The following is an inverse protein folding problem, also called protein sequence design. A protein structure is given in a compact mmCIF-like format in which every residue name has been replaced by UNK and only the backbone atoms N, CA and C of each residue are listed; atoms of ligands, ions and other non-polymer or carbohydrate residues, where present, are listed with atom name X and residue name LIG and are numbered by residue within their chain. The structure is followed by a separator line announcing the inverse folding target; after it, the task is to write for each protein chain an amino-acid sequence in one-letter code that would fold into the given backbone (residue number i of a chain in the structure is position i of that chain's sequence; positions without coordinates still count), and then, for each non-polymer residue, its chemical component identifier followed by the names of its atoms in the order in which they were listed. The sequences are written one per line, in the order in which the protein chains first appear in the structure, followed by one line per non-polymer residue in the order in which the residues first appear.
data_IF_155787783180
#
_entry.id   IF_155787783180
#
_cell.length_a   1.000
_cell.length_b   1.000
_cell.length_c   1.000
_cell.angle_alpha   90.00
_cell.angle_beta   90.00
_cell.angle_gamma   90.00
#
_symmetry.space_group_name_H-M   'P 1'
#
loop_
_entity.id
_entity.type
_entity.pdbx_description
1 polymer ?
#
# COMPACT_ATOMS: atom_id res chain seq x y z
N UNK A 1 51.79 -28.12 -0.88
CA UNK A 1 53.35 -27.28 -1.27
C UNK A 1 53.32 -26.73 -2.67
N UNK A 2 53.85 -25.34 -2.18
CA UNK A 2 53.67 -24.10 -3.56
C UNK A 2 53.77 -22.85 -3.43
N UNK A 3 54.61 -22.33 -2.77
CA UNK A 3 54.47 -20.59 -2.31
C UNK A 3 55.21 -20.24 -3.85
N UNK A 4 54.46 -19.31 -3.86
CA UNK A 4 54.91 -17.63 -4.71
C UNK A 4 54.57 -16.23 -4.00
N UNK A 5 54.99 -15.61 -3.76
CA UNK A 5 54.68 -13.91 -3.70
C UNK A 5 55.03 -12.93 -4.26
N UNK A 6 54.01 -12.13 -5.10
CA UNK A 6 54.86 -10.76 -4.94
C UNK A 6 53.58 -9.77 -4.60
N UNK A 7 53.93 -8.69 -4.33
CA UNK A 7 53.66 -7.36 -3.71
C UNK A 7 53.61 -6.34 -4.71
N UNK A 8 52.35 -5.52 -5.06
CA UNK A 8 52.96 -4.33 -5.78
C UNK A 8 51.92 -3.16 -5.28
N UNK A 9 52.69 -2.13 -4.38
CA UNK A 9 52.28 -1.26 -4.01
C UNK A 9 52.41 -0.08 -5.16
N UNK A 10 50.81 0.76 -5.00
CA UNK A 10 51.38 1.58 -6.29
C UNK A 10 50.34 2.89 -5.23
N UNK A 11 51.05 4.27 -4.74
CA UNK A 11 50.29 5.29 -3.94
C UNK A 11 51.35 6.34 -5.19
N UNK A 12 50.10 6.41 -5.43
CA UNK A 12 50.12 8.47 -6.11
C UNK A 12 49.84 9.55 -5.67
N UNK A 13 50.45 10.19 -5.08
CA UNK A 13 50.17 12.05 -4.63
C UNK A 13 50.05 13.04 -5.65
N UNK A 14 49.03 13.21 -6.21
CA UNK A 14 49.44 14.77 -6.76
C UNK A 14 49.11 16.16 -6.37
N UNK A 15 50.01 16.33 -5.69
CA UNK A 15 50.30 17.55 -5.28
C UNK A 15 50.57 18.77 -6.56
N UNK A 16 50.15 20.14 -7.05
CA UNK A 16 49.78 20.95 -7.46
C UNK A 16 48.60 22.11 -7.33
N UNK A 17 49.46 22.87 -6.69
CA UNK A 17 49.72 24.51 -7.04
C UNK A 17 48.93 25.25 -7.91
N UNK A 18 47.91 26.08 -7.91
CA UNK A 18 48.22 27.62 -7.47
C UNK A 18 48.02 28.40 -8.26
N UNK A 19 47.30 29.44 -8.14
CA UNK A 19 46.57 30.49 -9.00
C UNK A 19 45.57 30.89 -8.09
N UNK A 20 45.70 32.16 -7.83
CA UNK A 20 45.45 33.58 -7.52
C UNK A 20 44.66 34.27 -8.83
N UNK A 21 43.66 34.61 -8.49
CA UNK A 21 42.95 35.77 -9.60
C UNK A 21 42.04 36.43 -8.97
N UNK A 22 41.97 37.73 -8.13
CA UNK A 22 41.19 38.67 -7.85
C UNK A 22 40.49 39.32 -8.42
N UNK A 23 39.22 39.12 -8.99
CA UNK A 23 38.59 40.73 -9.57
C UNK A 23 37.50 40.55 -8.26
N UNK A 24 37.67 41.62 -7.51
CA UNK A 24 36.15 42.80 -7.06
C UNK A 24 35.48 42.97 -7.96
N UNK A 25 34.06 42.63 -8.18
CA UNK A 25 32.87 43.82 -8.32
C UNK A 25 31.76 43.52 -7.83
N UNK A 26 31.34 44.35 -7.35
CA UNK A 26 30.42 44.21 -5.79
C UNK A 26 28.81 44.50 -6.22
N UNK A 27 27.91 43.99 -5.80
CA UNK A 27 26.33 44.02 -6.05
C UNK A 27 25.89 42.97 -5.43
N UNK A 28 25.12 42.73 -4.25
CA UNK A 28 24.54 43.39 -3.33
C UNK A 28 23.47 43.17 -4.09
N UNK A 29 22.37 42.56 -3.77
CA UNK A 29 20.87 42.46 -3.38
C UNK A 29 19.88 41.21 -3.25
N UNK A 30 20.12 40.87 -1.98
CA UNK A 30 18.76 39.93 -1.60
C UNK A 30 19.04 38.43 -1.80
N UNK A 31 19.68 37.43 -1.22
CA UNK A 31 19.76 36.21 -0.83
C UNK A 31 19.11 36.03 0.29
N UNK A 32 17.22 35.81 -0.04
CA UNK A 32 16.88 34.83 0.72
C UNK A 32 17.27 33.34 0.82
N UNK A 33 17.68 32.88 1.60
CA UNK A 33 17.58 31.52 2.24
C UNK A 33 16.58 30.93 2.36
N UNK A 34 16.23 30.21 1.52
CA UNK A 34 15.73 28.67 1.74
C UNK A 34 16.65 27.61 2.31
N UNK A 35 16.83 27.69 3.34
CA UNK A 35 17.20 25.98 4.04
C UNK A 35 15.42 25.35 4.55
N UNK A 36 15.53 24.23 4.28
CA UNK A 36 13.95 23.27 4.93
C UNK A 36 14.05 23.29 6.77
N UNK A 37 13.79 24.08 6.99
CA UNK A 37 13.89 23.60 9.20
C UNK A 37 12.60 22.90 8.97
N UNK A 38 12.58 21.46 9.87
CA UNK A 38 11.73 20.51 9.91
C UNK A 38 10.76 21.45 10.67
N UNK A 39 9.91 21.77 10.34
CA UNK A 39 8.34 22.43 10.89
C UNK A 39 7.80 21.68 11.61
N UNK A 40 8.16 21.01 12.98
CA UNK A 40 7.53 20.16 13.78
C UNK A 40 6.07 21.22 14.09
N UNK A 41 5.28 21.24 13.52
CA UNK A 41 3.82 21.94 14.02
C UNK A 41 2.96 20.75 14.72
N UNK A 42 3.13 20.85 16.01
CA UNK A 42 2.01 20.49 17.23
C UNK A 42 0.80 20.65 16.74
N UNK A 43 0.21 20.35 15.78
CA UNK A 43 -1.11 21.22 15.77
C UNK A 43 -2.04 19.75 15.84
N UNK A 44 -3.34 20.52 16.81
CA UNK A 44 -3.96 19.77 17.23
C UNK A 44 -5.23 19.31 16.05
N UNK A 45 -4.77 18.07 16.03
CA UNK A 45 -5.28 17.13 14.47
C UNK A 45 -6.68 16.83 15.08
N UNK A 46 -7.68 17.41 14.28
CA UNK A 46 -9.17 17.02 14.01
C UNK A 46 -9.12 15.65 13.63
N UNK A 47 -9.76 14.21 13.67
CA UNK A 47 -9.67 13.07 13.10
C UNK A 47 -9.65 12.90 11.79
N UNK A 48 -8.32 12.40 11.31
CA UNK A 48 -8.64 11.83 10.05
C UNK A 48 -7.73 12.51 8.54
N UNK A 49 -6.67 13.45 9.23
CA UNK A 49 -5.82 13.91 8.01
C UNK A 49 -4.70 13.41 7.23
N UNK A 50 -4.85 13.15 6.04
CA UNK A 50 -4.44 12.77 5.07
C UNK A 50 -2.81 13.34 5.13
N UNK A 51 -1.62 13.01 5.49
CA UNK A 51 -0.33 13.27 5.79
C UNK A 51 0.38 12.93 4.49
N UNK A 52 1.07 13.51 3.87
CA UNK A 52 1.80 13.22 2.63
C UNK A 52 3.36 12.85 3.46
N UNK A 53 3.66 11.47 2.76
CA UNK A 53 4.61 10.92 3.12
C UNK A 53 5.63 10.81 1.80
N UNK A 54 5.43 10.58 0.93
CA UNK A 54 6.38 10.93 -0.26
C UNK A 54 5.90 11.55 -1.40
N UNK A 55 6.13 11.88 -2.37
CA UNK A 55 5.46 11.88 -3.92
C UNK A 55 6.43 12.35 -4.65
N UNK A 56 6.32 12.37 -5.85
CA UNK A 56 7.42 12.34 -6.81
C UNK A 56 7.06 12.06 -8.31
N UNK A 57 7.89 12.00 -8.91
CA UNK A 57 7.59 11.84 -10.85
C UNK A 57 8.54 11.16 -11.04
N UNK A 58 9.16 10.27 -10.76
CA UNK A 58 10.30 8.94 -11.01
C UNK A 58 10.39 8.24 -9.72
N UNK A 59 9.31 7.42 -9.63
CA UNK A 59 9.35 5.65 -8.99
C UNK A 59 10.31 4.49 -9.75
N UNK A 60 11.11 4.29 -8.88
CA UNK A 60 11.58 3.12 -9.56
C UNK A 60 10.61 1.34 -9.77
N UNK A 61 8.80 2.00 -9.60
CA UNK A 61 8.15 1.16 -9.63
C UNK A 61 7.41 1.54 -11.01
N UNK A 62 7.37 0.76 -12.01
CA UNK A 62 7.01 1.28 -13.31
C UNK A 62 5.59 0.55 -13.75
N UNK A 63 5.18 -0.06 -12.97
CA UNK A 63 3.93 -0.47 -13.42
C UNK A 63 2.40 0.33 -12.26
N UNK A 64 1.37 -0.15 -13.09
CA UNK A 64 0.49 0.80 -11.95
C UNK A 64 0.42 -0.12 -10.55
N UNK A 65 0.36 0.55 -9.61
CA UNK A 65 0.32 -0.28 -8.34
C UNK A 65 -0.51 0.73 -7.20
N UNK A 66 -0.96 -0.02 -6.42
CA UNK A 66 -1.14 0.84 -5.18
C UNK A 66 -1.57 -0.31 -4.31
N UNK A 67 -0.49 0.17 -3.41
CA UNK A 67 -0.38 -0.79 -1.70
C UNK A 67 -1.53 0.50 -0.63
N UNK A 68 -2.43 -0.66 0.09
CA UNK A 68 -3.00 -0.16 1.44
C UNK A 68 -2.00 -1.03 2.52
N UNK A 69 -1.55 -0.20 3.22
CA UNK A 69 -0.61 -0.90 4.18
C UNK A 69 -0.42 -0.99 5.57
N UNK A 70 -0.66 -1.84 6.39
CA UNK A 70 -1.22 -1.77 8.31
C UNK A 70 -0.21 -2.37 8.80
N UNK A 71 0.56 -2.54 8.67
CA UNK A 71 1.69 -3.24 9.47
C UNK A 71 3.41 -3.05 8.97
N UNK A 72 4.58 -2.93 9.45
CA UNK A 72 5.97 -2.72 8.85
C UNK A 72 6.42 -4.12 8.36
N UNK A 73 5.65 -5.18 8.10
CA UNK A 73 6.45 -5.98 7.51
C UNK A 73 6.10 -5.81 6.35
N UNK A 74 4.72 -5.68 5.74
CA UNK A 74 4.50 -5.36 4.33
C UNK A 74 4.78 -4.33 3.92
N UNK A 75 4.70 -3.17 4.91
CA UNK A 75 5.76 -1.57 4.55
C UNK A 75 7.19 -1.92 4.47
N UNK A 76 8.01 -2.68 5.04
CA UNK A 76 9.22 -3.05 4.41
C UNK A 76 9.39 -3.91 2.98
N UNK A 77 8.12 -4.37 2.63
CA UNK A 77 8.81 -5.04 0.99
C UNK A 77 8.45 -4.09 0.19
N UNK A 78 7.61 -2.54 0.46
CA UNK A 78 7.14 -1.48 -0.81
C UNK A 78 8.46 -0.99 -0.31
N UNK A 79 9.32 -0.61 0.57
CA UNK A 79 10.96 0.95 1.00
C UNK A 79 11.81 -0.53 0.10
N UNK A 80 11.98 -1.79 -0.27
CA UNK A 80 12.62 -2.48 -1.08
C UNK A 80 12.85 -1.93 -2.30
N UNK A 81 11.15 -2.01 -2.84
CA UNK A 81 10.97 -1.04 -4.18
C UNK A 81 11.05 -0.01 -4.02
N UNK A 82 10.96 1.07 -3.37
CA UNK A 82 11.09 2.61 -3.62
C UNK A 82 12.03 3.02 -2.13
N UNK A 83 12.70 3.05 -2.13
CA UNK A 83 14.43 3.19 -1.27
C UNK A 83 14.50 4.64 -0.37
N UNK A 84 13.79 5.75 -1.32
CA UNK A 84 13.11 6.90 -0.91
C UNK A 84 11.96 6.99 -0.16
N UNK A 85 11.60 6.50 0.48
CA UNK A 85 10.12 6.45 1.26
C UNK A 85 10.86 6.24 2.77
N UNK A 86 10.26 7.20 3.99
CA UNK A 86 10.68 7.02 4.92
C UNK A 86 10.99 6.26 5.76
N UNK A 87 11.56 5.76 6.71
CA UNK A 87 11.17 4.96 7.44
C UNK A 87 10.20 4.81 8.75
N UNK A 88 9.71 3.94 8.85
CA UNK A 88 8.72 4.05 9.69
C UNK A 88 8.66 2.70 10.54
N UNK A 89 8.32 3.01 11.94
CA UNK A 89 8.80 1.75 13.26
C UNK A 89 7.13 1.25 12.84
N UNK A 90 7.25 -0.02 13.99
CA UNK A 90 6.08 -0.68 13.98
C UNK A 90 4.68 -0.14 15.08
N UNK A 91 5.32 0.62 15.53
CA UNK A 91 4.05 1.41 16.18
C UNK A 91 3.59 2.77 15.65
N UNK A 92 4.17 3.33 14.54
CA UNK A 92 3.30 3.34 13.40
C UNK A 92 2.22 3.34 13.00
N UNK A 93 2.23 2.17 12.26
CA UNK A 93 1.03 1.26 12.27
C UNK A 93 -0.29 0.92 13.38
N UNK A 94 0.03 1.08 14.45
CA UNK A 94 -1.06 0.97 15.64
C UNK A 94 -2.03 2.24 15.33
N UNK A 95 -1.96 3.06 14.61
CA UNK A 95 -2.78 4.12 14.54
C UNK A 95 -2.60 5.21 13.05
N UNK A 96 -2.18 3.90 12.74
CA UNK A 96 -1.98 4.77 10.98
C UNK A 96 -2.31 3.62 10.12
N UNK A 97 -2.51 4.40 8.67
CA UNK A 97 -2.48 3.37 7.31
C UNK A 97 -1.49 3.96 6.50
N UNK A 98 -1.10 3.66 5.66
CA UNK A 98 0.21 4.09 4.71
C UNK A 98 -0.72 3.56 3.81
N UNK A 99 -1.00 4.20 2.63
CA UNK A 99 -1.43 4.52 1.36
C UNK A 99 -0.36 4.72 -0.15
N UNK A 100 0.14 3.88 -0.63
CA UNK A 100 0.61 4.40 -1.43
C UNK A 100 0.04 3.98 -3.08
N UNK A 101 0.66 4.50 -3.92
CA UNK A 101 0.15 4.61 -5.43
C UNK A 101 0.95 5.25 -6.25
N UNK A 102 0.99 3.97 -7.76
CA UNK A 102 1.66 4.10 -8.11
C UNK A 102 1.25 4.50 -9.70
N UNK A 103 1.38 5.30 -10.64
CA UNK A 103 1.09 4.77 -12.02
C UNK A 103 2.04 4.54 -13.38
N UNK A 104 2.83 3.53 -12.71
CA UNK A 104 3.48 3.30 -13.65
C UNK A 104 4.29 4.20 -14.74
N UNK A 105 5.08 3.47 -15.60
CA UNK A 105 5.80 4.62 -16.48
C UNK A 105 4.48 5.49 -17.25
N UNK A 106 5.39 6.77 -17.49
CA UNK A 106 4.45 7.42 -18.44
C UNK A 106 5.22 8.27 -19.67
N UNK A 107 4.71 8.43 -21.24
CA UNK A 107 5.49 9.07 -21.79
C UNK A 107 5.85 10.19 -21.93
N UNK A 108 5.22 10.94 -20.81
CA UNK A 108 5.60 12.76 -20.80
C UNK A 108 5.70 13.06 -18.88
N UNK A 109 5.90 14.59 -18.81
CA UNK A 109 5.34 14.64 -17.76
C UNK A 109 3.87 15.51 -17.62
N UNK A 110 3.55 15.90 -16.43
CA UNK A 110 2.36 16.13 -16.21
C UNK A 110 1.56 15.31 -15.87
N UNK A 111 1.55 14.02 -15.93
CA UNK A 111 0.86 12.76 -14.60
C UNK A 111 1.13 13.00 -13.69
N UNK A 112 0.23 13.25 -12.68
CA UNK A 112 0.40 13.01 -11.03
C UNK A 112 -0.68 11.81 -10.50
N UNK A 113 -0.22 12.01 -9.14
CA UNK A 113 -1.16 10.38 -8.33
C UNK A 113 -1.61 11.43 -7.58
N UNK A 114 -3.27 11.58 -7.58
CA UNK A 114 -3.89 12.16 -7.12
C UNK A 114 -4.68 11.36 -5.08
N UNK A 115 -4.57 11.40 -4.27
CA UNK A 115 -5.35 11.07 -3.00
C UNK A 115 -5.83 11.91 -2.08
N UNK A 116 -7.27 11.53 -2.20
CA UNK A 116 -8.23 12.60 -1.67
C UNK A 116 -9.21 12.10 -0.76
N UNK A 117 -9.02 12.93 0.25
CA UNK A 117 -10.75 11.86 1.12
C UNK A 117 -11.81 12.81 0.85
N UNK A 118 -12.87 12.83 0.35
CA UNK A 118 -14.18 13.49 0.08
C UNK A 118 -15.02 13.85 1.75
N UNK A 119 -15.68 14.53 1.56
CA UNK A 119 -16.33 15.21 2.54
C UNK A 119 -17.19 13.93 3.31
N UNK A 120 -17.24 13.05 2.64
CA UNK A 120 -18.34 11.69 2.64
C UNK A 120 -17.31 10.63 3.53
N UNK A 121 -16.10 10.89 3.80
CA UNK A 121 -15.08 10.24 4.23
C UNK A 121 -14.78 9.11 3.33
N UNK A 122 -14.98 8.90 1.81
CA UNK A 122 -14.35 8.35 0.65
C UNK A 122 -12.86 8.40 0.40
N UNK A 123 -12.20 7.92 0.32
CA UNK A 123 -11.20 7.99 -0.21
C UNK A 123 -11.10 7.18 -1.84
N UNK A 124 -10.43 8.45 -2.49
CA UNK A 124 -10.31 8.61 -3.97
C UNK A 124 -8.68 8.49 -4.38
N UNK A 125 -8.33 7.86 -4.78
CA UNK A 125 -7.00 7.80 -5.70
C UNK A 125 -7.45 7.02 -7.08
N UNK A 126 -6.58 8.38 -7.86
CA UNK A 126 -6.55 8.76 -9.03
C UNK A 126 -5.14 9.36 -9.53
N UNK A 127 -5.59 9.21 -10.87
CA UNK A 127 -4.79 10.16 -11.82
C UNK A 127 -5.01 11.25 -12.05
N UNK A 128 -4.32 12.26 -12.15
CA UNK A 128 -4.66 13.64 -12.79
C UNK A 128 -3.43 13.54 -13.90
N UNK A 129 -4.67 13.86 -14.85
CA UNK A 129 -4.11 13.83 -16.63
C UNK A 129 -3.41 15.44 -16.98
N UNK A 130 -2.81 15.52 -17.65
CA UNK A 130 -2.29 16.61 -18.58
C UNK A 130 -3.37 17.12 -19.10
N UNK A 131 -3.76 18.72 -19.08
CA UNK A 131 -4.86 19.05 -20.07
C UNK A 131 -5.05 18.89 -21.22
N UNK A 132 -5.57 19.04 -22.56
CA UNK A 132 -5.57 18.96 -24.00
C UNK A 132 -4.86 20.31 -24.47
N UNK A 133 -3.79 20.22 -25.34
CA UNK A 133 -2.97 21.40 -25.15
C UNK A 133 -2.06 22.05 -24.36
N UNK A 134 -1.91 21.25 -23.72
CA UNK A 134 -0.93 22.09 -22.04
C UNK A 134 0.33 21.90 -22.69
N UNK A 135 1.35 22.50 -22.61
CA UNK A 135 2.80 21.82 -22.77
C UNK A 135 2.97 21.51 -21.64
N UNK A 136 3.42 19.87 -22.51
CA UNK A 136 4.36 19.17 -20.68
C UNK A 136 5.51 19.07 -21.46
N UNK A 137 6.89 18.81 -20.70
CA UNK A 137 8.04 18.09 -21.18
C UNK A 137 7.87 16.99 -21.39
N UNK A 138 8.55 16.65 -22.38
CA UNK A 138 8.95 15.11 -22.84
C UNK A 138 10.11 14.50 -22.50
N UNK A 139 9.83 13.72 -21.35
CA UNK A 139 10.11 13.06 -20.43
C UNK A 139 9.53 12.00 -19.86
N UNK A 140 10.39 10.54 -19.83
CA UNK A 140 9.84 9.20 -19.46
C UNK A 140 9.55 9.77 -17.74
N UNK A 141 8.20 9.64 -17.45
CA UNK A 141 7.99 9.56 -15.86
C UNK A 141 7.36 8.63 -15.20
N UNK A 142 7.51 8.49 -13.82
CA UNK A 142 6.28 7.26 -13.39
C UNK A 142 5.78 8.04 -11.55
N UNK A 143 5.04 8.83 -12.12
CA UNK A 143 4.43 9.43 -10.62
C UNK A 143 4.16 8.46 -9.54
N UNK A 144 4.40 9.11 -8.57
CA UNK A 144 3.47 8.00 -7.37
C UNK A 144 3.55 9.09 -6.05
N UNK A 145 2.53 8.88 -5.24
CA UNK A 145 1.90 9.31 -4.21
C UNK A 145 2.03 8.81 -2.70
N UNK A 146 2.22 8.86 -1.86
CA UNK A 146 2.57 8.25 -0.09
C UNK A 146 2.08 8.92 0.41
N UNK A 147 0.79 8.70 1.28
CA UNK A 147 -0.11 9.07 2.33
C UNK A 147 0.10 8.08 3.86
N UNK A 148 -0.12 8.96 4.73
CA UNK A 148 -0.67 8.50 5.90
C UNK A 148 -2.07 8.43 5.66
N UNK A 149 -2.77 8.01 6.73
CA UNK A 149 -4.20 8.33 6.95
C UNK A 149 -4.05 7.72 8.58
N UNK A 150 -4.41 8.80 9.33
CA UNK A 150 -4.97 8.30 10.67
C UNK A 150 -5.74 7.48 10.83
N UNK A 151 -6.15 6.32 11.71
CA UNK A 151 -6.85 5.44 11.93
C UNK A 151 -7.16 5.06 13.37
N UNK A 152 -8.52 4.92 13.72
CA UNK A 152 -8.66 4.09 15.52
C UNK A 152 -8.87 2.66 14.90
N UNK A 153 -8.16 1.57 15.83
CA UNK A 153 -8.43 0.11 15.18
C UNK A 153 -7.96 -0.68 14.13
N UNK A 154 -8.98 -1.37 13.24
CA UNK A 154 -8.49 -1.69 12.43
C UNK A 154 -9.53 -1.81 11.60
N UNK A 155 -10.13 -0.31 11.16
CA UNK A 155 -11.35 0.10 10.38
C UNK A 155 -11.43 -0.53 8.65
N UNK A 156 -12.44 -0.84 8.39
CA UNK A 156 -12.83 -0.98 6.81
C UNK A 156 -12.46 0.03 6.00
N UNK A 157 -11.76 0.01 4.69
CA UNK A 157 -11.51 1.06 3.93
C UNK A 157 -12.60 0.64 3.04
N UNK A 158 -13.97 0.79 3.34
CA UNK A 158 -14.91 0.39 2.23
C UNK A 158 -15.13 1.10 1.24
N UNK A 159 -14.45 2.45 1.02
CA UNK A 159 -14.64 3.57 0.81
C UNK A 159 -13.94 3.93 -0.07
N UNK A 160 -12.74 3.30 -0.88
CA UNK A 160 -12.00 3.51 -2.00
C UNK A 160 -12.46 3.53 -3.38
N UNK A 161 -12.31 4.36 -3.51
CA UNK A 161 -12.46 4.58 -5.33
C UNK A 161 -11.34 5.00 -6.12
N UNK A 162 -10.96 3.96 -7.16
CA UNK A 162 -10.37 3.89 -8.24
C UNK A 162 -10.43 4.45 -9.11
N UNK A 163 -9.58 5.62 -10.08
CA UNK A 163 -9.36 6.07 -11.38
C UNK A 163 -9.28 5.00 -12.30
N UNK A 164 -10.04 5.14 -13.88
CA UNK A 164 -10.03 4.21 -14.61
C UNK A 164 -8.47 3.29 -15.01
N UNK A 165 -7.28 3.77 -14.66
CA UNK A 165 -6.37 3.53 -15.01
C UNK A 165 -6.02 2.54 -13.32
N UNK A 166 -5.83 3.02 -12.40
CA UNK A 166 -5.73 1.74 -11.63
C UNK A 166 -6.99 0.59 -11.95
N UNK A 167 -8.05 0.28 -12.05
CA UNK A 167 -9.11 -0.48 -11.94
C UNK A 167 -8.57 -1.04 -13.66
N UNK A 168 -8.31 -0.55 -14.24
CA UNK A 168 -7.74 -1.72 -15.34
C UNK A 168 -6.38 -2.54 -15.58
N UNK A 169 -5.65 -2.07 -14.19
CA UNK A 169 -4.62 -3.09 -13.93
C UNK A 169 -4.53 -4.30 -12.79
N UNK A 170 -5.97 -4.28 -12.46
CA UNK A 170 -6.40 -5.25 -11.30
C UNK A 170 -7.11 -6.07 -11.93
N UNK A 171 -6.89 -7.47 -11.60
CA UNK A 171 -7.41 -8.85 -11.86
C UNK A 171 -8.27 -8.99 -11.51
N UNK A 172 -9.66 -9.72 -11.64
CA UNK A 172 -10.63 -9.60 -11.08
C UNK A 172 -10.33 -11.60 -10.94
N UNK A 173 -10.80 -11.83 -9.83
CA UNK A 173 -10.97 -13.37 -9.07
C UNK A 173 -12.40 -13.25 -8.50
N UNK A 174 -13.26 -14.26 -9.38
CA UNK A 174 -14.38 -14.59 -8.90
C UNK A 174 -14.45 -15.65 -7.64
N UNK A 175 -15.20 -15.75 -6.47
CA UNK A 175 -14.80 -16.49 -5.29
C UNK A 175 -16.22 -17.60 -6.34
N UNK A 176 -15.50 -18.79 -6.20
CA UNK A 176 -16.21 -19.96 -6.20
C UNK A 176 -16.55 -20.81 -5.39
N UNK A 177 -16.27 -21.06 -3.75
CA UNK A 177 -16.51 -20.95 -2.66
C UNK A 177 -15.49 -20.21 -1.74
N UNK A 178 -16.63 -20.08 -1.00
CA UNK A 178 -16.23 -19.20 0.68
C UNK A 178 -17.17 -19.59 1.71
N UNK A 179 -16.62 -20.18 2.78
CA UNK A 179 -17.23 -19.53 4.14
C UNK A 179 -16.56 -19.10 5.40
N UNK A 180 -17.59 -18.58 5.87
CA UNK A 180 -16.76 -17.55 7.94
C UNK A 180 -17.58 -18.00 8.21
N UNK A 181 -17.09 -18.34 9.48
CA UNK A 181 -17.62 -18.65 10.77
C UNK A 181 -17.43 -17.70 11.64
N UNK A 182 -18.16 -17.05 12.07
CA UNK A 182 -17.88 -16.05 13.37
C UNK A 182 -18.51 -16.78 15.27
N UNK A 183 -17.23 -16.65 15.94
CA UNK A 183 -18.05 -17.18 17.28
C UNK A 183 -17.75 -15.96 18.40
N UNK A 184 -18.42 -15.73 19.19
CA UNK A 184 -17.64 -14.65 20.64
C UNK A 184 -19.31 -14.62 21.31
N UNK A 185 -18.76 -13.16 22.58
CA UNK A 185 -19.92 -12.73 23.06
C UNK A 185 -20.01 -13.60 24.73
N UNK A 186 -20.63 -13.01 25.13
CA UNK A 186 -21.12 -13.80 26.54
C UNK A 186 -22.23 -14.17 26.12
N UNK A 187 -22.73 -14.70 25.23
CA UNK A 187 -23.95 -15.84 25.23
C UNK A 187 -22.99 -17.08 24.40
N UNK A 188 -22.10 -16.66 23.98
CA UNK A 188 -21.38 -17.78 23.17
C UNK A 188 -22.31 -17.66 21.67
N UNK A 189 -22.39 -16.59 20.98
CA UNK A 189 -23.11 -16.74 19.63
C UNK A 189 -22.04 -17.45 18.57
N UNK A 190 -22.60 -18.28 17.96
CA UNK A 190 -21.85 -19.08 17.05
C UNK A 190 -22.80 -18.48 15.44
N UNK A 191 -22.05 -17.90 14.46
CA UNK A 191 -23.04 -18.03 12.73
C UNK A 191 -21.72 -18.60 11.86
N UNK A 192 -22.65 -19.10 10.69
CA UNK A 192 -21.58 -19.44 10.03
C UNK A 192 -22.18 -19.75 8.46
N UNK A 193 -21.73 -18.50 7.65
CA UNK A 193 -22.35 -18.15 6.32
C UNK A 193 -21.32 -17.73 5.03
N UNK A 194 -22.11 -17.99 3.88
CA UNK A 194 -21.23 -17.90 2.70
C UNK A 194 -20.54 -16.71 2.39
N UNK A 195 -19.12 -17.46 1.84
CA UNK A 195 -18.99 -15.55 1.17
C UNK A 195 -18.92 -15.86 -0.43
N UNK A 196 -19.55 -14.85 -1.13
CA UNK A 196 -19.30 -14.98 -1.98
C UNK A 196 -19.02 -13.79 -3.37
N UNK A 197 -19.24 -13.43 -4.31
CA UNK A 197 -18.99 -12.56 -4.98
C UNK A 197 -17.24 -12.28 -5.69
N UNK A 198 -15.99 -11.36 -5.66
CA UNK A 198 -14.97 -11.60 -6.17
C UNK A 198 -14.13 -10.60 -5.11
N UNK A 199 -12.90 -10.73 -5.35
CA UNK A 199 -11.88 -10.44 -5.16
C UNK A 199 -11.24 -9.89 -6.46
N UNK A 200 -10.33 -8.47 -6.07
CA UNK A 200 -9.74 -7.97 -7.07
C UNK A 200 -8.56 -7.25 -6.73
N UNK A 201 -7.62 -8.02 -7.57
CA UNK A 201 -5.99 -8.13 -7.14
C UNK A 201 -4.99 -7.15 -8.00
N UNK A 202 -4.38 -6.17 -7.35
CA UNK A 202 -2.74 -6.07 -8.28
C UNK A 202 -1.89 -6.72 -7.37
N UNK A 203 -0.48 -7.14 -8.40
CA UNK A 203 0.54 -6.98 -8.05
C UNK A 203 1.89 -6.20 -8.82
N UNK A 204 2.51 -6.57 -7.33
CA UNK A 204 3.91 -5.68 -7.90
C UNK A 204 4.87 -6.09 -7.30
N UNK A 205 5.97 -7.09 -7.76
CA UNK A 205 6.80 -7.45 -7.61
C UNK A 205 6.16 -8.67 -6.14
N UNK A 206 6.91 -8.59 -5.18
CA UNK A 206 6.78 -9.28 -3.74
C UNK A 206 5.39 -8.56 -2.86
N UNK A 207 4.42 -8.03 -3.68
CA UNK A 207 3.34 -7.36 -3.09
C UNK A 207 2.06 -7.56 -4.04
N UNK A 208 1.28 -7.79 -2.87
CA UNK A 208 -0.38 -7.96 -3.46
C UNK A 208 -1.14 -7.23 -3.30
N UNK A 209 -2.08 -6.53 -3.73
CA UNK A 209 -3.15 -5.58 -2.58
C UNK A 209 -4.32 -6.44 -2.77
N UNK A 210 -5.50 -6.89 -2.79
CA UNK A 210 -6.57 -7.37 -2.33
C UNK A 210 -7.96 -6.19 -2.24
N UNK A 211 -8.64 -6.09 -3.17
CA UNK A 211 -10.01 -5.33 -2.77
C UNK A 211 -10.67 -6.46 -2.98
N UNK A 212 -11.33 -6.47 -1.22
CA UNK A 212 -12.44 -7.33 -1.36
C UNK A 212 -13.96 -6.80 -1.40
N UNK A 213 -14.45 -7.46 -2.06
CA UNK A 213 -16.33 -7.21 -2.30
C UNK A 213 -17.41 -8.31 -2.10
N UNK A 214 -17.09 -9.08 -1.06
CA UNK A 214 -17.65 -9.82 -0.74
C UNK A 214 -18.66 -10.29 0.67
N UNK A 215 -20.17 -10.54 -0.07
CA UNK A 215 -21.42 -10.12 0.39
C UNK A 215 -21.18 -11.63 0.75
N UNK A 216 -21.86 -11.78 2.58
CA UNK A 216 -22.90 -12.90 2.82
C UNK A 216 -23.80 -13.10 2.48
N UNK A 217 -24.60 -12.97 1.07
CA UNK A 217 -26.01 -13.44 0.88
C UNK A 217 -26.38 -14.96 2.51
N UNK A 218 -27.65 -14.39 2.04
CA UNK A 218 -28.34 -15.69 3.06
C UNK A 218 -28.21 -15.95 4.55
N UNK A 219 -27.42 -15.03 5.19
CA UNK A 219 -26.88 -14.85 6.47
C UNK A 219 -28.30 -13.83 7.10
N UNK A 220 -28.76 -14.32 8.74
CA UNK A 220 -29.33 -14.22 9.08
C UNK A 220 -29.33 -12.32 9.73
N UNK A 221 -28.02 -12.11 9.65
CA UNK A 221 -27.87 -10.59 9.54
C UNK A 221 -26.92 -9.99 8.57
N UNK A 222 -26.98 -8.64 8.57
CA UNK A 222 -26.06 -8.37 6.88
C UNK A 222 -24.94 -8.55 7.09
N UNK A 223 -24.12 -9.17 6.68
CA UNK A 223 -22.97 -9.70 6.63
C UNK A 223 -21.77 -9.80 5.46
N UNK A 224 -21.24 -9.47 5.74
CA UNK A 224 -19.70 -8.33 4.33
C UNK A 224 -18.60 -8.01 4.80
N UNK A 225 -17.73 -8.38 3.80
CA UNK A 225 -16.22 -8.26 3.61
C UNK A 225 -16.39 -7.10 2.99
N UNK A 226 -15.84 -6.04 2.87
CA UNK A 226 -15.12 -4.50 1.96
C UNK A 226 -14.35 -4.01 2.51
N UNK A 227 -13.14 -4.82 2.14
CA UNK A 227 -12.02 -3.89 2.66
C UNK A 227 -10.80 -4.04 1.54
N UNK A 228 -10.00 -2.95 1.45
CA UNK A 228 -8.61 -2.81 0.71
C UNK A 228 -7.58 -3.45 1.65
N UNK A 229 -6.50 -4.09 0.99
CA UNK A 229 -5.32 -4.49 2.22
C UNK A 229 -4.36 -5.34 1.33
N UNK A 230 -2.86 -4.65 1.32
CA UNK A 230 -2.10 -4.94 0.93
C UNK A 230 -1.36 -6.79 1.85
N UNK A 231 -0.85 -7.27 1.15
CA UNK A 231 0.20 -8.40 1.67
C UNK A 231 1.29 -9.11 1.22
N UNK A 232 1.86 -9.56 1.43
CA UNK A 232 3.40 -10.29 1.41
C UNK A 232 3.29 -11.24 0.80
N UNK A 233 3.65 -11.46 -0.77
CA UNK A 233 4.22 -12.43 -1.90
C UNK A 233 5.11 -13.26 -1.54
N UNK A 234 5.43 -14.44 -1.89
CA UNK A 234 6.88 -14.91 -1.74
C UNK A 234 6.93 -15.63 -3.18
N UNK A 235 8.14 -15.87 -3.42
CA UNK A 235 8.52 -16.49 -4.80
C UNK A 235 7.63 -17.94 -5.43
N UNK A 236 7.24 -18.47 -4.01
CA UNK A 236 6.15 -19.98 -3.89
C UNK A 236 4.96 -19.27 -4.80
N UNK A 237 4.32 -18.82 -4.92
CA UNK A 237 3.12 -17.37 -5.24
C UNK A 237 1.77 -17.78 -3.78
N UNK A 238 2.76 -18.37 -2.38
CA UNK A 238 2.24 -17.99 -1.20
C UNK A 238 1.95 -16.29 -0.74
N UNK A 239 0.92 -15.76 -0.20
CA UNK A 239 0.25 -14.24 0.25
C UNK A 239 0.32 -14.98 1.61
N UNK A 240 0.30 -13.24 2.49
CA UNK A 240 0.23 -12.68 3.77
C UNK A 240 -0.43 -11.65 3.98
N UNK A 241 -1.23 -11.64 4.31
CA UNK A 241 -2.22 -10.02 4.85
C UNK A 241 -1.81 -9.97 5.96
N UNK A 242 -1.23 -9.49 6.79
CA UNK A 242 -0.80 -9.56 8.27
C UNK A 242 -1.93 -8.69 8.99
N UNK A 243 -2.56 -7.89 8.46
CA UNK A 243 -3.93 -6.94 9.29
C UNK A 243 -4.46 -6.57 8.11
N UNK A 244 -5.87 -6.50 7.99
CA UNK A 244 -6.90 -6.34 7.74
C UNK A 244 -8.16 -6.19 8.44
N UNK A 245 -9.78 -5.51 8.13
CA UNK A 245 -10.44 -5.57 8.40
C UNK A 245 -11.65 -6.38 8.75
N UNK A 246 -12.01 -6.78 9.97
CA UNK A 246 -13.04 -7.90 9.54
C UNK A 246 -14.22 -7.10 9.10
N UNK A 247 -14.41 -6.17 8.74
CA UNK A 247 -15.50 -5.43 8.45
C UNK A 247 -16.87 -5.91 9.28
N UNK A 248 -17.96 -6.49 8.86
CA UNK A 248 -19.40 -6.36 8.99
C UNK A 248 -19.09 -8.10 9.98
N UNK A 249 -17.93 -8.97 8.84
CA UNK A 249 -17.94 -10.57 9.07
C UNK A 249 -17.87 -10.77 10.97
N UNK A 250 -17.33 -10.18 11.68
CA UNK A 250 -17.24 -9.96 12.76
C UNK A 250 -17.42 -9.18 13.80
N UNK A 251 -18.53 -9.37 14.54
CA UNK A 251 -19.01 -8.00 15.56
C UNK A 251 -17.81 -7.66 16.17
N UNK A 252 -18.62 -6.71 16.72
CA UNK A 252 -17.74 -5.95 17.90
C UNK A 252 -17.91 -6.04 19.38
N UNK A 253 -16.36 -6.19 20.05
CA UNK A 253 -15.26 -5.67 19.25
C UNK A 253 -14.49 -6.89 19.52
N UNK A 254 -13.87 -6.20 18.12
CA UNK A 254 -12.73 -7.24 17.10
C UNK A 254 -11.36 -6.21 16.78
N UNK A 255 -10.44 -7.00 16.64
CA UNK A 255 -8.60 -6.73 16.57
C UNK A 255 -8.82 -6.30 15.08
N UNK A 256 -9.68 -7.25 14.16
CA UNK A 256 -9.98 -7.32 12.67
C UNK A 256 -9.19 -8.87 12.39
N UNK A 257 -8.86 -9.02 10.87
CA UNK A 257 -8.43 -10.36 10.67
C UNK A 257 -6.74 -10.51 10.14
N UNK A 258 -6.54 -11.42 10.09
CA UNK A 258 -5.07 -11.95 9.54
C UNK A 258 -5.49 -12.86 7.86
N UNK A 259 -5.21 -12.82 6.70
CA UNK A 259 -5.76 -13.77 5.45
C UNK A 259 -4.17 -14.09 4.96
N UNK A 260 -4.11 -15.63 4.79
CA UNK A 260 -3.18 -16.42 4.41
C UNK A 260 -3.34 -17.18 2.98
N UNK A 261 -2.55 -17.68 2.37
CA UNK A 261 -2.98 -18.93 1.44
C UNK A 261 -2.08 -18.24 0.31
N UNK A 262 -2.37 -18.70 -1.32
CA UNK A 262 -1.58 -19.02 -2.59
C UNK A 262 -2.49 -18.26 -3.67
N UNK A 263 -1.33 -18.11 -4.45
CA UNK A 263 -1.66 -18.18 -5.77
C UNK A 263 -1.15 -19.54 -6.79
N UNK A 264 -1.88 -20.70 -7.33
CA UNK A 264 -1.41 -21.22 -8.17
C UNK A 264 -2.52 -21.43 -9.42
N UNK A 265 -1.97 -22.31 -10.15
CA UNK A 265 -2.13 -22.17 -11.63
C UNK A 265 -1.48 -21.67 -12.51
N UNK A 266 -0.70 -20.62 -12.38
CA UNK A 266 0.10 -19.78 -12.95
C UNK A 266 -0.98 -18.76 -12.75
N UNK A 267 -0.86 -18.35 -11.41
CA UNK A 267 -2.16 -17.33 -11.12
C UNK A 267 -3.33 -17.06 -11.43
N UNK A 268 -3.77 -18.11 -11.98
CA UNK A 268 -5.58 -18.42 -12.02
C UNK A 268 -5.94 -18.84 -10.96
N UNK A 269 -5.77 -19.11 -10.39
CA UNK A 269 -6.58 -19.80 -9.14
C UNK A 269 -5.83 -18.92 -7.63
N UNK A 270 -6.57 -18.22 -6.36
CA UNK A 270 -6.63 -17.99 -5.44
C UNK A 270 -7.23 -18.15 -4.26
N UNK A 271 -6.30 -18.91 -2.93
CA UNK A 271 -7.06 -19.66 -2.39
C UNK A 271 -6.64 -18.59 -0.91
N UNK A 272 -7.55 -18.24 -0.06
CA UNK A 272 -6.96 -17.17 1.32
C UNK A 272 -7.79 -17.83 1.73
N UNK A 273 -7.59 -17.84 3.56
CA UNK A 273 -7.69 -18.37 4.92
C UNK A 273 -7.65 -16.93 5.40
N UNK A 274 -8.69 -17.04 6.52
CA UNK A 274 -9.38 -15.96 7.33
C UNK A 274 -9.25 -16.42 8.59
N UNK A 275 -8.24 -15.50 9.65
CA UNK A 275 -8.59 -15.81 10.92
C UNK A 275 -8.75 -14.46 11.72
N UNK A 276 -9.37 -14.21 12.83
CA UNK A 276 -9.36 -12.94 13.37
C UNK A 276 -7.89 -13.36 14.30
N UNK A 277 -7.58 -12.29 14.31
CA UNK A 277 -6.64 -11.09 15.10
C UNK A 277 -6.57 -11.93 17.02
N UNK A 278 -5.26 -12.25 17.64
CA UNK A 278 -5.72 -12.14 18.52
C UNK A 278 -6.08 -11.25 19.79
N UNK A 279 -7.19 -11.31 20.62
CA UNK A 279 -7.92 -10.54 21.13
C UNK A 279 -7.40 -10.65 22.66
N UNK A 280 -7.75 -9.59 23.88
CA UNK A 280 -7.72 -9.12 24.94
C UNK A 280 -8.61 -9.12 25.35
N UNK A 281 -9.75 -9.22 24.79
CA UNK A 281 -11.39 -8.19 25.54
C UNK A 281 -11.80 -9.83 25.33
N UNK A 282 -12.79 -9.89 26.92
CA UNK A 282 -13.36 -11.47 27.45
C UNK A 282 -14.57 -11.74 26.72
N UNK A 283 -15.40 -10.55 26.20
CA UNK A 283 -16.25 -10.77 25.24
C UNK A 283 -16.14 -10.63 24.11
N UNK A 284 -14.68 -10.29 23.57
CA UNK A 284 -14.41 -9.98 21.73
C UNK A 284 -15.37 -11.59 21.03
N UNK A 285 -15.42 -10.89 19.81
CA UNK A 285 -15.54 -12.15 18.68
C UNK A 285 -14.54 -12.04 18.15
N UNK A 286 -14.81 -13.55 17.30
CA UNK A 286 -13.83 -14.03 16.61
C UNK A 286 -14.38 -14.74 15.33
N UNK A 287 -13.41 -14.83 14.18
CA UNK A 287 -13.81 -15.58 13.46
C UNK A 287 -12.86 -16.32 12.53
N UNK A 288 -12.98 -17.44 11.64
CA UNK A 288 -12.44 -17.91 10.65
C UNK A 288 -13.14 -18.24 9.64
N UNK A 289 -12.41 -18.42 8.24
CA UNK A 289 -12.92 -18.51 7.46
C UNK A 289 -12.31 -18.69 5.85
N UNK A 290 -12.73 -19.39 4.87
CA UNK A 290 -11.75 -19.33 3.53
C UNK A 290 -12.34 -19.21 2.51
N UNK A 291 -11.68 -19.11 1.29
CA UNK A 291 -12.34 -18.44 0.09
C UNK A 291 -10.94 -19.30 -1.36
N UNK A 292 -11.97 -19.97 -1.78
CA UNK A 292 -11.33 -20.40 -3.22
C UNK A 292 -12.36 -19.47 -4.47
N UNK A 293 -10.73 -18.68 -5.43
CA UNK A 293 -11.20 -17.90 -6.16
C UNK A 293 -11.05 -18.42 -7.48
N UNK A 294 -11.48 -18.16 -8.73
CA UNK A 294 -10.51 -18.16 -9.97
C UNK A 294 -10.96 -17.27 -10.47
N UNK A 295 -9.65 -16.34 -11.58
CA UNK A 295 -9.62 -15.86 -12.64
C UNK A 295 -11.06 -15.35 -13.56
N UNK A 296 -11.88 -14.54 -13.37
CA UNK A 296 -13.19 -14.17 -14.69
C UNK A 296 -12.04 -13.97 -16.00
N UNK A 297 -12.10 -15.13 -16.56
CA UNK A 297 -11.63 -14.64 -17.97
C UNK A 297 -12.11 -13.65 -18.77
N UNK A 298 -11.67 -12.34 -18.77
CA UNK A 298 -12.14 -11.42 -19.66
C UNK A 298 -12.87 -12.32 -21.19
N UNK A 299 -14.37 -11.71 -21.19
CA UNK A 299 -14.81 -12.31 -22.28
C UNK A 299 -14.05 -11.14 -23.39
N UNK A 300 -13.31 -12.23 -24.25
CA UNK A 300 -13.11 -12.29 -25.60
C UNK A 300 -13.81 -10.68 -26.42
#
# INVERSE_FOLDING_TARGET
MGQLIVSLLAVSLFLSSGGASRFQTRQEVAQVNSSPTPQSEKGDLASGELKVLAEGFHSSITDTFVAVIRDVETYSELVKMEPRLPDLAGDFFESHVVIAAFLGQRNTGGYNVEIKRQPTGLLLIGDKIPGKGEMVPQMITSPFKVVSVSVSGTPPLQRVGFSPAFVSSMRVYRVTRGEFEMTGGIAGVQEKFPLQNSVQVMREAGLATFWFTMPAPESAKERSLHDVATGVVQSSGRVVVNKMSADLLVNQPNPGLKAAGAFTNGDSKLTLSFDSLPTMIADGYSGRGSIEAEVLKSRP
#
